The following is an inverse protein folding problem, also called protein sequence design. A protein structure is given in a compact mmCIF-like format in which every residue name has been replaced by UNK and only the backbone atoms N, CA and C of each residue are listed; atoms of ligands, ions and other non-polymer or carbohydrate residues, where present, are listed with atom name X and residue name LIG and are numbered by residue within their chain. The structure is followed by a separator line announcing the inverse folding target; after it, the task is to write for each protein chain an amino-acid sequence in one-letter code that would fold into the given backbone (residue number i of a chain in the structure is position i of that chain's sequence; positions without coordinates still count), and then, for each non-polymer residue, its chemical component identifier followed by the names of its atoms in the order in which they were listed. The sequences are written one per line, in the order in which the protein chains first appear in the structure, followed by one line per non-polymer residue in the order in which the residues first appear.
data_IF_966066075304
#
_entry.id   IF_966066075304
#
_cell.length_a   1.000
_cell.length_b   1.000
_cell.length_c   1.000
_cell.angle_alpha   90.00
_cell.angle_beta   90.00
_cell.angle_gamma   90.00
#
_symmetry.space_group_name_H-M   'P 1'
#
loop_
_entity.id
_entity.type
_entity.pdbx_description
1 polymer ?
#
# COMPACT_ATOMS: atom_id res chain seq x y z
N UNK A 1 18.63 -59.64 19.20
CA UNK A 1 19.30 -59.32 17.89
C UNK A 1 18.13 -58.06 17.68
N UNK A 2 17.88 -56.94 18.26
CA UNK A 2 17.15 -56.17 17.45
C UNK A 2 17.28 -55.33 16.72
N UNK A 3 16.89 -55.07 15.40
CA UNK A 3 17.63 -54.27 14.31
C UNK A 3 17.68 -53.09 14.28
N UNK A 4 18.51 -51.55 14.57
CA UNK A 4 18.28 -50.21 14.96
C UNK A 4 17.71 -49.71 13.19
N UNK A 5 16.99 -49.07 13.14
CA UNK A 5 16.51 -48.76 11.65
C UNK A 5 16.87 -47.35 11.53
N UNK A 6 17.39 -47.03 10.91
CA UNK A 6 18.36 -46.11 10.20
C UNK A 6 17.19 -45.15 9.85
N UNK A 7 17.36 -43.59 10.64
CA UNK A 7 16.27 -42.64 10.35
C UNK A 7 17.00 -41.29 9.23
N UNK A 8 17.77 -41.82 8.74
CA UNK A 8 18.46 -41.11 7.60
C UNK A 8 17.74 -40.24 6.50
N UNK A 9 16.43 -40.80 5.99
CA UNK A 9 15.75 -40.60 4.94
C UNK A 9 14.75 -39.61 4.54
N UNK A 10 14.31 -39.43 6.27
CA UNK A 10 12.61 -38.53 6.35
C UNK A 10 12.13 -37.37 6.38
N UNK A 11 13.55 -36.10 6.29
CA UNK A 11 13.69 -34.52 6.28
C UNK A 11 14.12 -33.89 5.41
N UNK A 12 13.80 -34.31 4.21
CA UNK A 12 13.92 -33.24 3.24
C UNK A 12 13.12 -32.25 2.22
N UNK A 13 12.57 -32.95 2.25
CA UNK A 13 11.16 -32.76 1.22
C UNK A 13 10.07 -31.91 2.36
N UNK A 14 10.49 -31.54 3.81
CA UNK A 14 9.57 -30.94 4.47
C UNK A 14 10.66 -29.69 4.92
N UNK A 15 12.03 -29.17 4.33
CA UNK A 15 12.38 -28.36 4.96
C UNK A 15 12.68 -27.42 3.61
N UNK A 16 12.61 -27.38 2.23
CA UNK A 16 12.48 -26.48 1.51
C UNK A 16 10.93 -25.86 1.57
N UNK A 17 9.91 -26.16 2.15
CA UNK A 17 8.87 -25.38 2.36
C UNK A 17 8.93 -24.38 3.78
N UNK A 18 9.52 -24.59 4.53
CA UNK A 18 10.09 -24.23 5.33
C UNK A 18 10.83 -22.78 5.40
N UNK A 19 11.85 -23.30 4.43
CA UNK A 19 12.93 -21.89 4.05
C UNK A 19 12.16 -20.88 3.22
N UNK A 20 11.16 -21.30 2.46
CA UNK A 20 10.37 -20.35 1.60
C UNK A 20 9.53 -19.63 2.57
N UNK A 21 8.83 -20.05 3.44
CA UNK A 21 8.08 -19.60 4.53
C UNK A 21 8.94 -18.48 5.19
N UNK A 22 9.94 -18.94 5.77
CA UNK A 22 11.15 -18.19 6.44
C UNK A 22 11.83 -16.61 5.32
N UNK A 23 11.78 -17.28 4.37
CA UNK A 23 12.21 -16.35 3.49
C UNK A 23 11.17 -15.10 3.28
N UNK A 24 10.27 -15.11 3.14
CA UNK A 24 8.79 -14.53 2.90
C UNK A 24 8.54 -13.56 3.86
N UNK A 25 8.89 -13.95 5.27
CA UNK A 25 8.60 -13.54 6.48
C UNK A 25 9.28 -12.32 6.60
N UNK A 26 10.61 -12.78 5.90
CA UNK A 26 12.47 -12.00 6.39
C UNK A 26 12.50 -10.90 5.38
N UNK A 27 11.90 -10.62 4.38
CA UNK A 27 11.59 -9.68 3.54
C UNK A 27 10.55 -8.96 4.08
N UNK A 28 9.97 -9.28 4.84
CA UNK A 28 8.73 -8.33 4.74
C UNK A 28 9.40 -7.45 6.22
N UNK A 29 10.58 -7.82 7.10
CA UNK A 29 10.92 -7.37 8.12
C UNK A 29 11.89 -6.26 7.88
N UNK A 30 12.41 -6.06 6.53
CA UNK A 30 13.05 -5.31 6.03
C UNK A 30 12.71 -3.70 5.95
N UNK A 31 13.37 -2.67 6.76
CA UNK A 31 12.82 -1.68 6.89
C UNK A 31 13.00 -1.30 5.06
N UNK A 32 11.50 -0.26 4.34
CA UNK A 32 12.14 0.26 3.20
C UNK A 32 13.04 1.01 2.72
N UNK A 33 13.85 1.41 4.18
CA UNK A 33 15.05 2.63 3.72
C UNK A 33 15.79 2.29 5.09
N UNK A 34 17.03 2.12 4.43
CA UNK A 34 18.30 1.92 5.23
C UNK A 34 18.98 2.45 6.84
N UNK A 35 18.52 2.04 8.04
CA UNK A 35 18.81 3.04 8.58
C UNK A 35 20.10 3.48 9.04
N UNK A 36 21.01 2.99 8.62
CA UNK A 36 22.37 3.75 8.11
C UNK A 36 22.60 4.67 7.40
N UNK A 37 21.46 4.93 6.73
CA UNK A 37 21.72 6.17 5.74
C UNK A 37 20.78 7.29 6.70
N UNK A 38 19.30 6.62 7.09
CA UNK A 38 18.81 7.93 7.98
C UNK A 38 18.30 7.39 9.06
N UNK A 39 18.86 8.19 10.38
CA UNK A 39 18.81 7.33 11.48
C UNK A 39 17.32 7.79 11.64
N UNK A 40 16.68 9.08 11.19
CA UNK A 40 15.05 8.96 11.31
C UNK A 40 14.18 7.70 10.64
N UNK A 41 15.15 7.02 10.10
CA UNK A 41 14.12 5.62 9.56
C UNK A 41 13.28 5.24 11.19
N UNK A 42 13.82 5.08 11.71
CA UNK A 42 13.82 4.15 12.87
C UNK A 42 12.29 4.91 14.03
N UNK A 43 11.68 6.01 14.11
CA UNK A 43 10.75 6.66 14.81
C UNK A 43 9.58 6.54 14.36
N UNK A 44 9.53 5.34 13.10
CA UNK A 44 8.08 5.05 12.64
C UNK A 44 6.99 5.49 11.77
N UNK A 45 7.25 7.17 11.14
CA UNK A 45 6.42 7.92 10.64
C UNK A 45 6.52 7.77 8.74
N UNK A 46 7.91 7.19 8.26
CA UNK A 46 8.44 6.83 7.01
C UNK A 46 7.32 5.83 6.22
N UNK A 47 6.36 5.14 6.53
CA UNK A 47 5.57 4.18 6.51
C UNK A 47 4.37 5.05 5.29
N UNK A 48 5.18 3.82 4.65
CA UNK A 48 4.16 4.33 3.03
C UNK A 48 2.89 3.32 3.06
N UNK A 49 2.10 4.26 2.88
CA UNK A 49 0.44 3.61 3.04
C UNK A 49 -0.48 4.15 1.34
N UNK A 50 0.03 3.24 0.76
CA UNK A 50 -0.76 3.39 -0.75
C UNK A 50 -2.07 3.02 -0.37
N UNK A 51 -2.42 2.09 0.62
CA UNK A 51 -4.32 1.93 0.02
C UNK A 51 -4.40 3.33 0.70
N UNK A 52 -3.91 3.60 1.89
CA UNK A 52 -4.78 4.73 3.34
C UNK A 52 -5.01 5.95 2.11
N UNK A 53 -3.54 6.58 1.63
CA UNK A 53 -3.81 7.58 0.39
C UNK A 53 -4.59 7.56 -0.43
N UNK A 54 -5.16 6.70 -1.24
CA UNK A 54 -5.75 6.22 -1.97
C UNK A 54 -7.57 6.66 -1.12
N UNK A 55 -7.74 5.76 -0.42
CA UNK A 55 -8.91 6.10 0.74
C UNK A 55 -9.04 7.56 0.72
N UNK A 56 -8.59 8.20 2.06
CA UNK A 56 -8.01 9.91 2.11
C UNK A 56 -8.76 10.19 0.85
N UNK A 57 -8.00 10.37 0.02
CA UNK A 57 -7.99 11.23 -1.23
C UNK A 57 -9.44 11.24 -1.98
N UNK A 58 -10.04 9.79 -1.64
CA UNK A 58 -11.75 9.53 -2.42
C UNK A 58 -12.31 10.21 -0.87
N UNK A 59 -12.13 10.21 -0.09
CA UNK A 59 -12.77 10.97 1.53
C UNK A 59 -12.84 12.51 1.23
N UNK A 60 -11.75 13.05 0.60
CA UNK A 60 -11.73 14.64 0.75
C UNK A 60 -12.39 14.54 -0.56
N UNK A 61 -12.17 13.99 -2.04
CA UNK A 61 -13.18 14.06 -2.90
C UNK A 61 -14.50 14.45 -2.81
N UNK A 62 -14.95 13.42 -2.06
CA UNK A 62 -16.70 13.06 -1.46
C UNK A 62 -16.64 14.36 -0.85
N UNK A 63 -16.37 14.23 0.25
CA UNK A 63 -15.96 16.09 1.22
C UNK A 63 -16.15 16.79 0.24
N UNK A 64 -15.03 17.52 -0.88
CA UNK A 64 -15.97 18.62 -1.65
C UNK A 64 -17.22 19.08 -2.32
N UNK A 65 -17.42 17.95 -2.75
CA UNK A 65 -18.51 17.44 -3.30
C UNK A 65 -19.58 17.51 -2.34
N UNK A 66 -19.66 17.06 -1.32
CA UNK A 66 -20.52 16.85 -0.05
C UNK A 66 -20.92 19.15 0.47
N UNK A 67 -19.59 20.29 0.17
CA UNK A 67 -19.94 21.22 0.36
C UNK A 67 -20.80 21.99 -0.69
N UNK A 68 -21.34 21.19 -1.66
CA UNK A 68 -22.46 21.88 -2.78
C UNK A 68 -23.95 21.67 -1.80
N UNK A 69 -23.89 21.39 -1.08
CA UNK A 69 -25.18 20.99 -0.45
C UNK A 69 -24.90 21.98 1.00
N UNK A 70 -25.42 23.26 0.22
CA UNK A 70 -26.07 24.02 1.09
C UNK A 70 -26.13 25.48 0.99
N UNK A 71 -25.81 26.96 1.15
CA UNK A 71 -26.22 28.19 0.89
C UNK A 71 -25.91 28.71 -0.12
N UNK A 72 -25.58 28.16 -1.42
CA UNK A 72 -25.30 29.03 -2.71
C UNK A 72 -25.88 29.42 -3.01
N UNK A 73 -25.79 30.82 -3.43
CA UNK A 73 -27.02 31.56 -3.72
C UNK A 73 -26.44 31.76 -5.46
N UNK A 74 -24.74 31.68 -5.81
CA UNK A 74 -24.12 31.81 -6.90
C UNK A 74 -23.81 30.50 -7.90
N UNK A 75 -23.77 30.58 -8.77
CA UNK A 75 -23.56 29.86 -9.40
C UNK A 75 -21.64 29.45 -9.72
N UNK A 76 -21.18 30.86 -9.37
CA UNK A 76 -19.55 30.73 -9.23
C UNK A 76 -19.26 29.64 -8.50
N UNK A 77 -19.68 29.50 -7.64
CA UNK A 77 -19.43 28.55 -6.04
C UNK A 77 -19.54 27.44 -6.51
N UNK A 78 -20.48 27.04 -6.97
CA UNK A 78 -20.90 25.75 -7.29
C UNK A 78 -19.59 25.07 -9.06
N UNK A 79 -19.29 26.17 -9.69
CA UNK A 79 -18.37 25.89 -10.68
C UNK A 79 -17.09 25.69 -10.07
N UNK A 80 -16.75 25.97 -9.45
CA UNK A 80 -15.13 25.89 -8.47
C UNK A 80 -15.59 24.73 -7.89
N UNK A 81 -16.41 24.43 -6.76
CA UNK A 81 -16.33 23.31 -6.24
C UNK A 81 -16.52 22.03 -7.24
N UNK A 82 -17.22 22.02 -8.13
CA UNK A 82 -17.29 20.92 -8.75
C UNK A 82 -15.88 20.68 -9.96
N UNK A 83 -15.49 21.75 -10.19
CA UNK A 83 -14.68 21.68 -11.05
C UNK A 83 -13.02 20.89 -9.98
N UNK A 84 -12.97 21.77 -9.18
CA UNK A 84 -12.27 20.67 -7.67
C UNK A 84 -12.04 19.51 -7.88
N UNK A 85 -13.58 18.95 -6.93
CA UNK A 85 -13.88 17.77 -6.76
C UNK A 85 -13.66 16.74 -8.25
N UNK A 86 -13.97 17.65 -9.16
CA UNK A 86 -13.36 16.50 -10.96
C UNK A 86 -12.03 16.50 -10.88
N UNK A 87 -11.31 17.47 -10.66
CA UNK A 87 -9.93 17.74 -10.71
C UNK A 87 -9.48 16.85 -10.10
N UNK A 88 -9.33 16.38 -8.99
CA UNK A 88 -8.91 15.31 -7.29
C UNK A 88 -9.42 14.20 -8.04
N UNK A 89 -10.93 13.66 -8.53
CA UNK A 89 -10.94 12.67 -8.73
C UNK A 89 -10.50 12.24 -10.12
N UNK A 90 -9.89 12.54 -11.29
CA UNK A 90 -9.78 12.74 -12.07
C UNK A 90 -8.38 12.57 -11.67
N UNK A 91 -7.45 13.07 -11.16
CA UNK A 91 -6.21 12.39 -10.15
C UNK A 91 -5.68 11.52 -9.74
N UNK A 92 -6.88 11.41 -8.85
CA UNK A 92 -6.98 9.82 -8.30
C UNK A 92 -6.87 8.40 -8.82
N UNK A 93 -7.95 8.80 -10.09
CA UNK A 93 -8.33 7.11 -11.17
C UNK A 93 -7.07 7.70 -12.26
N UNK A 94 -6.33 8.60 -12.60
CA UNK A 94 -4.88 8.43 -13.28
C UNK A 94 -4.13 7.69 -12.47
N UNK A 95 -4.26 8.17 -11.03
CA UNK A 95 -2.80 7.24 -10.08
C UNK A 95 -3.14 5.94 -10.43
N UNK A 96 -4.35 5.85 -9.95
CA UNK A 96 -4.68 4.04 -9.91
C UNK A 96 -4.37 3.64 -11.30
N UNK A 97 -4.56 4.18 -12.27
CA UNK A 97 -4.40 3.22 -14.27
C UNK A 97 -2.77 3.14 -14.15
N UNK A 98 -2.29 4.26 -13.46
CA UNK A 98 -0.65 4.32 -14.09
C UNK A 98 -0.09 3.45 -12.79
N UNK A 99 -0.29 3.38 -11.78
CA UNK A 99 -0.33 2.24 -10.84
C UNK A 99 -0.47 0.75 -10.89
N UNK A 100 -1.09 0.57 -11.82
CA UNK A 100 -1.82 -0.87 -12.45
C UNK A 100 -0.95 -0.69 -13.73
N UNK A 101 -0.06 -0.04 -14.22
CA UNK A 101 0.55 -0.39 -15.62
C UNK A 101 2.30 -0.52 -14.86
N UNK A 102 2.64 -0.04 -13.71
CA UNK A 102 4.31 -0.46 -13.44
C UNK A 102 4.94 -2.00 -13.79
N UNK A 103 4.42 -2.60 -13.88
CA UNK A 103 4.99 -3.46 -14.33
C UNK A 103 5.80 -3.80 -15.97
N UNK A 104 5.27 -2.22 -16.68
CA UNK A 104 5.85 -2.46 -18.09
C UNK A 104 7.20 -1.72 -17.89
N UNK A 105 7.68 -1.36 -17.07
CA UNK A 105 9.00 -0.67 -17.04
C UNK A 105 9.82 -1.09 -16.18
#
# INVERSE_FOLDING_TARGET
MTPTANLMGLNVIGQEGRAAVSSSSELDKRPSVDPHEEPSAEWGWHGTFPKGIKIAGWLSTLGVFALLIGNHHGRTENIWVIATGVTMAALLIWDQVRSRTSWRR
#
